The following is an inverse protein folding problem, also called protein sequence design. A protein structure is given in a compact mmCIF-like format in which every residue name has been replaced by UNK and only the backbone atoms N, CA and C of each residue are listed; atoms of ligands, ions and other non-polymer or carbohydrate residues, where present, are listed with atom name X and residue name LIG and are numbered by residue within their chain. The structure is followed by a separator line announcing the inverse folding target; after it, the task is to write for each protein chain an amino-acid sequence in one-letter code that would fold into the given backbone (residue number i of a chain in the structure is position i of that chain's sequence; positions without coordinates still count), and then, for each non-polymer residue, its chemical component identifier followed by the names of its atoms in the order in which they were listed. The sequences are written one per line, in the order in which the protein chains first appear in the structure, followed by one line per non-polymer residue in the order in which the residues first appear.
data_IF_768207108088
#
_entry.id   IF_768207108088
#
_cell.length_a   1.000
_cell.length_b   1.000
_cell.length_c   1.000
_cell.angle_alpha   90.00
_cell.angle_beta   90.00
_cell.angle_gamma   90.00
#
_symmetry.space_group_name_H-M   'P 1'
#
loop_
_entity.id
_entity.type
_entity.pdbx_description
1 polymer ?
#
# COMPACT_ATOMS: atom_id res chain seq x y z
N UNK A 1 -29.94 -10.75 4.33
CA UNK A 1 -29.36 -10.24 3.12
C UNK A 1 -30.60 -10.32 2.16
N UNK A 2 -31.45 -10.58 1.84
CA UNK A 2 -32.75 -10.58 0.92
C UNK A 2 -32.23 -11.43 -0.85
N UNK A 3 -31.04 -11.96 -0.83
CA UNK A 3 -30.72 -12.72 -1.80
C UNK A 3 -30.88 -13.90 -1.85
N UNK A 4 -31.15 -14.44 -3.06
CA UNK A 4 -31.39 -15.95 -3.22
C UNK A 4 -30.43 -16.60 -3.29
N UNK A 5 -30.27 -17.75 -2.72
CA UNK A 5 -28.92 -18.49 -2.74
C UNK A 5 -28.50 -19.05 -4.13
N UNK A 6 -27.05 -18.74 -4.15
CA UNK A 6 -26.72 -18.94 -6.11
C UNK A 6 -26.82 -17.78 -6.75
N UNK A 7 -27.43 -16.63 -6.24
CA UNK A 7 -27.12 -15.58 -7.32
C UNK A 7 -26.32 -14.83 -6.99
N UNK A 8 -25.13 -14.73 -7.53
CA UNK A 8 -23.95 -14.05 -7.10
C UNK A 8 -23.61 -13.04 -8.22
N UNK A 9 -24.79 -12.34 -8.91
CA UNK A 9 -24.90 -11.24 -9.68
C UNK A 9 -25.18 -10.16 -8.93
N UNK A 10 -26.34 -10.90 -7.55
CA UNK A 10 -27.13 -9.62 -7.01
C UNK A 10 -25.97 -9.41 -5.84
N UNK A 11 -24.91 -9.72 -5.52
CA UNK A 11 -23.99 -9.56 -4.57
C UNK A 11 -23.29 -7.96 -4.43
N UNK A 12 -23.51 -6.90 -5.63
CA UNK A 12 -22.93 -6.07 -5.87
C UNK A 12 -24.13 -4.93 -5.43
N UNK A 13 -25.26 -5.20 -5.23
CA UNK A 13 -26.51 -4.73 -4.86
C UNK A 13 -26.68 -4.10 -3.38
N UNK A 14 -25.95 -5.10 -2.61
CA UNK A 14 -25.60 -4.76 -1.22
C UNK A 14 -25.16 -3.99 -0.56
N UNK A 15 -25.93 -2.95 -0.06
CA UNK A 15 -25.18 -1.35 0.76
C UNK A 15 -24.47 -1.89 1.76
N UNK A 16 -23.45 -1.19 1.68
CA UNK A 16 -22.32 -1.31 2.82
C UNK A 16 -21.71 -2.47 3.23
N UNK A 17 -21.60 -2.50 4.84
CA UNK A 17 -20.59 -3.73 5.75
C UNK A 17 -21.72 -4.72 5.08
N UNK A 18 -21.00 -6.15 4.77
CA UNK A 18 -22.28 -7.43 4.77
C UNK A 18 -22.05 -7.69 6.22
N UNK A 19 -21.33 -7.76 6.78
CA UNK A 19 -21.66 -8.03 8.26
C UNK A 19 -22.39 -7.45 9.36
N UNK A 20 -23.00 -6.14 8.85
CA UNK A 20 -23.81 -5.48 9.65
C UNK A 20 -25.42 -5.60 9.16
N UNK A 21 -25.06 -6.06 7.59
CA UNK A 21 -26.31 -6.24 7.20
C UNK A 21 -26.47 -8.07 7.67
N UNK A 22 -25.90 -8.75 7.97
CA UNK A 22 -26.09 -9.89 8.34
C UNK A 22 -26.86 -10.32 9.85
N UNK A 23 -25.67 -9.22 10.90
CA UNK A 23 -25.88 -9.06 11.85
C UNK A 23 -27.46 -8.82 12.25
N UNK A 24 -27.93 -7.28 11.64
CA UNK A 24 -29.35 -7.26 11.88
C UNK A 24 -30.48 -8.06 11.64
N UNK A 25 -30.17 -8.94 10.66
CA UNK A 25 -31.11 -10.28 10.62
C UNK A 25 -30.62 -11.73 11.89
N UNK A 26 -30.18 -11.43 12.49
CA UNK A 26 -29.65 -12.45 13.36
C UNK A 26 -29.89 -12.08 15.47
N UNK A 27 -31.04 -10.94 15.26
CA UNK A 27 -30.95 -10.12 16.54
C UNK A 27 -29.76 -10.13 17.30
N UNK A 28 -28.32 -9.86 16.68
CA UNK A 28 -27.56 -9.86 17.25
C UNK A 28 -26.20 -8.47 16.74
N UNK A 29 -27.16 -7.22 16.53
CA UNK A 29 -26.87 -6.27 15.93
C UNK A 29 -25.44 -5.67 16.83
N UNK A 30 -26.26 -5.41 18.02
CA UNK A 30 -25.37 -4.34 18.82
C UNK A 30 -24.09 -5.14 19.32
N UNK A 31 -23.74 -6.70 19.55
CA UNK A 31 -22.52 -7.49 19.81
C UNK A 31 -22.07 -7.45 18.58
N UNK A 32 -22.37 -7.63 17.18
CA UNK A 32 -21.61 -7.71 16.09
C UNK A 32 -21.19 -6.05 15.54
N UNK A 33 -21.67 -5.21 15.75
CA UNK A 33 -21.63 -3.51 15.44
C UNK A 33 -20.37 -3.12 16.55
N UNK A 34 -20.27 -3.80 17.88
CA UNK A 34 -19.22 -3.48 18.51
C UNK A 34 -17.90 -4.02 18.29
N UNK A 35 -18.11 -5.80 17.85
CA UNK A 35 -16.92 -6.30 17.63
C UNK A 35 -16.19 -5.87 16.43
N UNK A 36 -17.14 -5.79 15.10
CA UNK A 36 -16.86 -5.20 13.71
C UNK A 36 -16.71 -3.83 13.55
N UNK A 37 -17.08 -2.87 13.85
CA UNK A 37 -17.35 -1.47 13.95
C UNK A 37 -16.46 -0.31 15.25
N UNK A 38 -15.88 -1.22 16.49
CA UNK A 38 -14.95 -0.53 16.86
C UNK A 38 -13.74 -1.68 17.63
N UNK A 39 -14.03 -2.85 17.95
CA UNK A 39 -12.46 -4.09 18.19
C UNK A 39 -11.90 -4.07 17.04
N UNK A 40 -12.59 -4.30 15.59
CA UNK A 40 -11.66 -4.68 14.47
C UNK A 40 -10.73 -4.03 13.79
N UNK A 41 -11.43 -1.83 14.03
CA UNK A 41 -10.45 -1.03 13.59
C UNK A 41 -9.92 -0.96 14.79
N UNK A 42 -9.95 -1.14 15.80
CA UNK A 42 -9.03 -0.22 16.88
C UNK A 42 -8.06 -1.56 16.82
N UNK A 43 -8.10 -2.81 16.96
CA UNK A 43 -7.02 -3.70 16.21
C UNK A 43 -6.05 -3.45 15.39
N UNK A 44 -6.54 -3.36 14.22
CA UNK A 44 -6.03 -3.06 13.06
C UNK A 44 -4.92 -1.74 13.73
N UNK A 45 -5.61 -0.59 14.14
CA UNK A 45 -4.63 0.82 14.06
C UNK A 45 -3.42 0.29 15.57
N UNK A 46 -3.61 -0.21 16.22
CA UNK A 46 -2.64 -1.12 17.00
C UNK A 46 -1.26 -1.93 16.34
N UNK A 47 -2.14 -3.03 15.23
CA UNK A 47 -1.03 -3.48 14.27
C UNK A 47 -0.57 -2.53 13.74
N UNK A 48 -0.77 -1.46 13.24
CA UNK A 48 -0.06 -0.27 12.22
C UNK A 48 0.71 0.58 13.00
N UNK A 49 0.29 1.08 14.48
CA UNK A 49 1.06 1.59 15.24
C UNK A 49 2.65 0.90 15.12
N UNK A 50 2.46 -0.62 15.53
CA UNK A 50 4.09 -1.10 16.05
C UNK A 50 4.28 -1.11 15.02
N UNK A 51 3.60 -1.45 13.44
CA UNK A 51 4.19 -1.40 12.27
C UNK A 51 5.16 -0.10 11.98
N UNK A 52 4.38 0.64 11.62
CA UNK A 52 4.81 2.28 11.61
C UNK A 52 5.98 3.08 12.46
N UNK A 53 6.12 2.34 14.00
CA UNK A 53 7.24 2.67 14.35
C UNK A 53 8.42 1.87 14.32
N UNK A 54 7.86 0.82 13.36
CA UNK A 54 9.60 -0.24 13.46
C UNK A 54 9.87 0.77 11.88
N UNK A 55 9.30 1.38 10.82
CA UNK A 55 9.66 1.86 9.49
C UNK A 55 10.28 3.15 10.04
N UNK A 56 9.82 4.09 11.36
CA UNK A 56 10.23 5.09 11.56
C UNK A 56 11.66 4.47 12.62
N UNK A 57 11.96 3.83 13.19
CA UNK A 57 12.69 3.39 13.75
C UNK A 57 13.97 2.92 12.77
N UNK A 58 14.01 2.10 11.74
CA UNK A 58 15.05 1.53 10.79
C UNK A 58 14.97 2.94 9.64
N UNK A 59 14.29 3.54 9.38
CA UNK A 59 14.74 5.41 8.55
C UNK A 59 15.57 6.36 9.50
N UNK A 60 15.75 5.78 10.88
CA UNK A 60 16.54 6.59 11.86
C UNK A 60 17.96 5.84 12.16
N UNK A 61 17.49 4.74 12.09
CA UNK A 61 19.05 3.52 11.70
C UNK A 61 19.85 4.28 10.07
N UNK A 62 19.01 4.62 9.24
CA UNK A 62 19.58 4.75 7.75
C UNK A 62 19.99 5.97 7.77
N UNK A 63 19.81 6.82 8.42
CA UNK A 63 19.82 8.27 8.75
C UNK A 63 19.05 8.96 7.85
N UNK A 64 17.93 8.93 7.87
CA UNK A 64 16.79 9.85 7.13
C UNK A 64 16.32 10.52 7.58
N UNK A 65 15.71 9.89 9.92
CA UNK A 65 15.35 11.06 10.34
C UNK A 65 16.06 10.98 11.57
N UNK A 66 15.62 11.91 12.46
CA UNK A 66 16.83 12.35 13.54
C UNK A 66 16.90 11.19 14.23
N UNK A 67 18.14 11.01 14.49
CA UNK A 67 18.55 9.23 15.42
C UNK A 67 17.83 9.01 16.52
N UNK A 68 16.88 10.14 17.32
CA UNK A 68 16.15 9.55 18.38
C UNK A 68 15.28 8.81 18.01
N UNK A 69 14.97 8.93 16.54
CA UNK A 69 13.73 7.83 16.49
C UNK A 69 14.69 6.47 16.40
N UNK A 70 15.86 5.99 16.57
CA UNK A 70 16.53 4.80 16.40
C UNK A 70 16.98 4.58 18.04
N UNK A 71 16.38 5.18 18.97
CA UNK A 71 16.85 5.97 20.01
C UNK A 71 16.05 4.56 21.13
N UNK A 72 16.14 3.25 21.65
CA UNK A 72 15.42 2.10 22.31
C UNK A 72 15.17 2.21 23.48
N UNK A 73 14.03 2.20 24.20
CA UNK A 73 13.58 1.76 25.68
C UNK A 73 14.72 0.92 26.60
N UNK A 74 15.04 1.34 27.37
CA UNK A 74 15.99 0.32 28.31
C UNK A 74 16.00 -0.98 28.80
N UNK A 75 14.29 -0.74 29.66
CA UNK A 75 13.58 -1.86 29.57
C UNK A 75 13.01 -2.77 28.79
N UNK A 76 12.42 -2.21 27.86
CA UNK A 76 11.00 -2.70 26.71
C UNK A 76 11.63 -2.98 25.62
N UNK A 77 12.97 -2.73 25.23
CA UNK A 77 13.21 -2.84 23.78
C UNK A 77 12.62 -1.71 22.60
N UNK A 78 11.74 -0.92 22.77
CA UNK A 78 10.98 -0.35 22.16
C UNK A 78 10.98 0.67 21.46
N UNK A 79 11.00 1.15 20.16
CA UNK A 79 12.03 2.25 19.69
C UNK A 79 10.65 3.54 20.22
N UNK A 80 10.56 4.00 21.06
CA UNK A 80 9.90 4.85 22.32
C UNK A 80 9.52 6.32 21.27
N UNK A 81 10.39 6.62 20.99
CA UNK A 81 10.51 8.36 20.17
C UNK A 81 9.99 7.58 18.81
N UNK A 82 10.07 7.00 17.93
CA UNK A 82 9.25 6.42 17.01
C UNK A 82 7.82 6.19 17.23
N UNK A 83 7.43 5.78 18.78
CA UNK A 83 5.99 5.05 18.49
C UNK A 83 5.59 6.60 18.92
N UNK A 84 5.57 7.45 19.89
CA UNK A 84 5.32 9.04 20.02
C UNK A 84 4.78 9.48 18.61
N UNK A 85 6.11 9.60 18.00
CA UNK A 85 5.85 10.35 16.85
C UNK A 85 4.59 9.82 16.04
N UNK A 86 5.11 8.36 15.71
CA UNK A 86 3.98 7.71 14.86
C UNK A 86 2.68 7.85 15.00
N UNK A 87 2.09 7.50 16.35
CA UNK A 87 0.45 7.88 17.35
C UNK A 87 0.29 9.41 17.36
N UNK A 88 1.11 10.25 17.51
CA UNK A 88 0.45 11.49 17.17
C UNK A 88 0.45 12.11 15.68
N UNK A 89 1.07 11.36 14.92
CA UNK A 89 1.06 12.10 13.41
C UNK A 89 -0.40 10.63 13.04
N UNK A 90 -0.31 9.86 13.76
CA UNK A 90 -1.72 8.97 12.99
C UNK A 90 -2.60 10.04 13.57
N UNK A 91 -2.62 10.31 15.38
CA UNK A 91 -4.07 11.16 15.71
C UNK A 91 -4.13 12.54 14.74
N UNK A 92 -3.36 12.44 14.24
CA UNK A 92 -3.46 14.18 13.79
C UNK A 92 -4.42 13.79 12.23
N UNK A 93 -3.75 12.91 11.89
CA UNK A 93 -4.24 12.59 10.56
C UNK A 93 -5.61 12.44 10.45
N UNK A 94 -5.84 11.25 10.96
CA UNK A 94 -7.16 10.61 11.76
C UNK A 94 -8.26 12.03 12.49
N UNK A 95 -7.88 12.43 12.79
CA UNK A 95 -8.89 14.28 13.54
C UNK A 95 -9.58 15.23 12.35
N UNK A 96 -7.97 15.02 11.41
CA UNK A 96 -8.41 15.85 10.15
C UNK A 96 -9.17 15.44 9.20
N UNK A 97 -9.81 14.00 9.28
CA UNK A 97 -9.84 13.17 8.19
C UNK A 97 -11.43 12.61 9.06
N UNK A 98 -11.72 12.70 10.35
CA UNK A 98 -12.44 11.85 11.33
C UNK A 98 -14.01 12.30 10.51
N UNK A 99 -14.70 13.41 9.73
CA UNK A 99 -15.51 13.59 9.69
C UNK A 99 -16.57 12.53 8.68
N UNK A 100 -17.68 11.81 8.48
CA UNK A 100 -18.24 11.26 7.86
C UNK A 100 -18.51 12.03 6.95
N UNK A 101 -18.02 11.26 5.39
CA UNK A 101 -17.65 10.45 4.69
C UNK A 101 -16.21 9.97 4.22
N UNK A 102 -15.30 11.03 4.88
CA UNK A 102 -14.15 11.33 4.83
C UNK A 102 -12.96 10.46 4.61
N UNK A 103 -13.59 10.08 6.18
CA UNK A 103 -12.27 8.87 6.14
C UNK A 103 -12.58 7.83 6.20
N UNK A 104 -13.63 6.72 5.28
CA UNK A 104 -13.77 5.98 4.39
C UNK A 104 -12.96 6.16 3.03
N UNK A 105 -12.87 7.11 2.34
CA UNK A 105 -12.31 7.62 1.77
C UNK A 105 -11.35 7.91 1.53
N UNK A 106 -10.15 8.66 3.02
CA UNK A 106 -8.65 8.72 2.94
C UNK A 106 -8.06 7.21 3.12
N UNK A 107 -8.73 5.98 3.79
CA UNK A 107 -8.56 4.96 4.89
C UNK A 107 -8.09 4.49 2.63
N UNK A 108 -9.12 3.75 2.25
CA UNK A 108 -9.32 3.83 0.60
C UNK A 108 -8.67 4.11 -0.22
N UNK A 109 -8.01 4.78 -0.30
CA UNK A 109 -6.86 5.99 -1.24
C UNK A 109 -5.70 5.46 -0.47
N UNK A 110 -5.16 5.20 1.13
CA UNK A 110 -4.04 5.22 1.89
C UNK A 110 -3.70 3.57 1.29
N UNK A 111 -4.48 2.74 1.42
CA UNK A 111 -4.55 0.98 0.76
C UNK A 111 -3.84 1.47 -0.64
N UNK A 112 -4.45 2.01 -1.64
CA UNK A 112 -4.06 2.03 -2.89
C UNK A 112 -2.57 2.41 -2.93
N UNK A 113 -2.09 3.47 -2.25
CA UNK A 113 -1.18 4.40 -2.11
C UNK A 113 -0.02 3.08 -1.45
N UNK A 114 -0.44 2.62 -0.54
CA UNK A 114 0.28 1.72 0.30
C UNK A 114 0.69 0.65 -0.87
N UNK A 115 -0.10 -0.14 -1.54
CA UNK A 115 0.31 -0.89 -2.51
C UNK A 115 0.97 -0.33 -3.60
N UNK A 116 0.97 0.81 -3.89
CA UNK A 116 1.84 0.84 -4.81
C UNK A 116 3.50 1.39 -4.18
N UNK A 117 3.30 1.82 -2.86
CA UNK A 117 4.60 1.60 -2.03
C UNK A 117 5.05 0.28 -1.86
N UNK A 118 4.38 -0.70 -1.92
CA UNK A 118 5.18 -1.85 -1.44
C UNK A 118 4.92 -2.60 -2.16
N UNK A 119 5.10 -2.40 -3.87
CA UNK A 119 5.44 -2.88 -5.14
C UNK A 119 6.87 -2.70 -5.46
N UNK A 120 7.46 -2.01 -4.28
CA UNK A 120 9.18 -1.96 -4.49
C UNK A 120 9.86 -3.38 -3.57
N UNK A 121 9.06 -4.29 -2.62
CA UNK A 121 9.27 -5.21 -1.77
C UNK A 121 9.68 -6.51 -2.64
N UNK A 122 9.21 -6.56 -3.45
CA UNK A 122 9.35 -7.57 -4.22
C UNK A 122 10.70 -7.48 -5.51
N UNK A 123 10.78 -6.19 -5.67
CA UNK A 123 11.86 -6.19 -6.61
C UNK A 123 13.17 -5.77 -5.73
N UNK A 124 13.13 -5.46 -4.46
CA UNK A 124 13.91 -5.55 -3.60
C UNK A 124 14.38 -7.03 -3.47
N UNK A 125 13.34 -7.94 -3.06
CA UNK A 125 13.79 -9.58 -2.49
C UNK A 125 14.12 -10.28 -3.90
N UNK A 126 14.45 -9.14 -5.38
CA UNK A 126 14.41 -10.29 -6.45
C UNK A 126 15.85 -9.82 -6.65
N UNK A 127 16.34 -8.19 -6.13
CA UNK A 127 17.64 -7.73 -6.18
C UNK A 127 18.63 -8.67 -5.32
N UNK A 128 17.99 -8.72 -4.01
CA UNK A 128 18.72 -9.57 -2.83
C UNK A 128 19.01 -11.31 -2.96
N UNK A 129 17.89 -11.56 -3.81
CA UNK A 129 18.75 -13.06 -4.35
C UNK A 129 19.30 -13.50 -5.39
N UNK A 130 19.56 -12.32 -6.50
CA UNK A 130 20.19 -11.82 -7.71
C UNK A 130 21.94 -12.00 -6.96
N UNK A 131 21.70 -11.11 -5.59
CA UNK A 131 22.67 -10.91 -5.24
C UNK A 131 23.67 -11.67 -4.21
N UNK A 132 22.75 -12.89 -3.95
CA UNK A 132 23.41 -13.99 -2.95
C UNK A 132 22.53 -13.96 -1.78
N UNK A 133 22.28 -12.80 -1.21
CA UNK A 133 21.97 -12.34 0.29
C UNK A 133 20.67 -13.32 0.53
N UNK A 134 19.67 -13.42 -0.09
CA UNK A 134 18.60 -14.73 -0.12
C UNK A 134 18.63 -16.00 -0.81
N UNK A 135 18.69 -16.74 -0.49
CA UNK A 135 19.05 -17.93 -1.39
C UNK A 135 17.72 -19.38 -1.64
N UNK A 136 16.50 -18.46 -1.06
CA UNK A 136 15.35 -19.28 -1.59
C UNK A 136 14.48 -19.68 -2.68
N UNK A 137 14.90 -20.65 -3.10
CA UNK A 137 14.63 -21.09 -4.51
C UNK A 137 13.31 -20.77 -5.22
N UNK A 138 12.30 -20.24 -4.15
CA UNK A 138 10.97 -19.61 -4.94
C UNK A 138 11.33 -18.08 -5.09
N UNK A 139 12.24 -17.53 -5.14
CA UNK A 139 12.46 -15.93 -4.69
C UNK A 139 11.89 -15.70 -6.38
N UNK A 140 12.86 -16.51 -7.51
CA UNK A 140 12.52 -15.99 -8.67
C UNK A 140 10.91 -16.11 -9.49
N UNK A 141 9.72 -16.59 -8.86
CA UNK A 141 8.64 -16.97 -8.85
C UNK A 141 7.57 -16.12 -7.98
N UNK A 142 7.99 -16.10 -6.95
CA UNK A 142 7.01 -15.38 -6.17
C UNK A 142 7.23 -14.10 -5.79
N UNK A 143 8.80 -13.56 -6.44
CA UNK A 143 8.79 -11.98 -6.32
C UNK A 143 8.07 -11.14 -7.40
N UNK A 144 7.87 -12.38 -9.18
CA UNK A 144 7.15 -11.29 -10.22
C UNK A 144 5.65 -11.23 -9.75
N UNK A 145 5.52 -12.81 -9.10
CA UNK A 145 4.02 -12.78 -8.82
C UNK A 145 3.43 -11.87 -7.88
N UNK A 146 3.99 -11.48 -6.75
CA UNK A 146 3.69 -10.71 -5.65
C UNK A 146 3.79 -9.14 -6.32
N UNK A 147 5.12 -8.75 -7.44
CA UNK A 147 4.56 -7.35 -8.46
C UNK A 147 3.30 -7.82 -8.87
N UNK A 148 3.00 -8.82 -10.06
CA UNK A 148 1.78 -8.35 -10.57
C UNK A 148 1.15 -8.13 -9.64
N UNK A 149 0.95 -9.21 -8.84
CA UNK A 149 -0.67 -9.13 -7.97
C UNK A 149 -0.54 -7.34 -7.33
N UNK A 150 0.33 -7.24 -7.22
CA UNK A 150 -0.09 -5.82 -6.37
C UNK A 150 -0.15 -4.63 -7.06
N UNK A 151 -0.02 -4.58 -8.54
CA UNK A 151 0.06 -3.84 -9.81
C UNK A 151 -1.69 -4.00 -10.08
N UNK A 152 -2.26 -5.08 -10.01
CA UNK A 152 -3.59 -5.71 -10.33
C UNK A 152 -4.33 -4.70 -9.14
N UNK A 153 -3.84 -4.71 -8.58
CA UNK A 153 -5.10 -4.44 -6.84
C UNK A 153 -4.78 -2.69 -7.08
N UNK A 154 -3.78 -2.24 -7.66
CA UNK A 154 -4.08 -1.08 -7.83
C UNK A 154 -4.82 -0.29 -9.10
N UNK A 155 -4.83 -1.43 -10.18
CA UNK A 155 -5.31 -1.40 -10.94
C UNK A 155 -7.24 -1.35 -10.35
N UNK A 156 -6.94 -2.56 -10.73
CA UNK A 156 -8.90 -2.29 -9.78
C UNK A 156 -9.33 -1.66 -8.70
N UNK A 157 -8.00 -1.00 -8.01
CA UNK A 157 -8.75 0.19 -7.40
C UNK A 157 -9.82 1.12 -8.55
N UNK A 158 -9.03 1.38 -9.51
CA UNK A 158 -9.74 2.57 -10.24
C UNK A 158 -9.65 3.50 -10.28
N UNK A 159 -10.54 4.59 -11.20
CA UNK A 159 -10.25 5.83 -10.87
C UNK A 159 -11.55 6.42 -10.21
N UNK A 160 -11.59 7.65 -9.09
CA UNK A 160 -10.21 8.50 -8.98
C UNK A 160 -9.29 7.73 -7.98
N UNK A 161 -9.59 6.51 -7.76
CA UNK A 161 -8.63 6.21 -6.52
C UNK A 161 -7.10 6.13 -6.54
N UNK A 162 -6.86 5.81 -7.54
CA UNK A 162 -5.53 5.84 -8.54
C UNK A 162 -4.80 7.41 -8.33
N UNK A 163 -4.97 7.96 -9.21
CA UNK A 163 -4.77 9.45 -9.19
C UNK A 163 -4.59 9.87 -7.65
N UNK A 164 -5.43 10.09 -6.67
CA UNK A 164 -5.77 10.36 -5.26
C UNK A 164 -4.01 9.71 -4.70
N UNK A 165 -4.34 7.97 -4.40
CA UNK A 165 -2.96 7.33 -4.23
C UNK A 165 -1.85 8.30 -4.46
N UNK A 166 -1.77 8.57 -6.00
CA UNK A 166 -0.59 8.78 -6.81
C UNK A 166 0.05 10.32 -6.39
N UNK A 167 -1.20 11.27 -5.97
CA UNK A 167 -0.82 12.84 -5.39
C UNK A 167 -0.15 12.40 -4.08
N UNK A 168 -0.79 11.25 -2.91
CA UNK A 168 -0.33 11.84 -1.62
C UNK A 168 0.86 10.88 -1.26
N UNK A 169 1.19 10.20 -2.74
CA UNK A 169 2.63 9.16 -2.57
C UNK A 169 3.85 10.62 -3.38
N UNK A 170 3.20 11.03 -4.22
CA UNK A 170 4.34 12.10 -4.54
C UNK A 170 4.48 13.60 -3.20
N UNK A 171 3.25 13.80 -2.65
CA UNK A 171 3.43 14.73 -1.85
C UNK A 171 4.51 14.19 -1.01
N UNK A 172 3.84 13.48 -0.36
CA UNK A 172 4.74 12.39 1.09
C UNK A 172 6.07 12.26 0.06
N UNK A 173 6.62 11.72 -0.58
CA UNK A 173 7.73 11.63 -1.60
C UNK A 173 8.49 13.15 -1.32
N UNK A 174 7.99 14.39 -1.74
CA UNK A 174 8.66 15.57 -1.68
C UNK A 174 8.80 16.21 -0.64
N UNK A 175 7.92 16.10 0.39
CA UNK A 175 7.96 16.49 2.03
C UNK A 175 8.61 15.97 2.71
N UNK A 176 9.43 14.74 2.16
CA UNK A 176 10.55 14.07 3.02
C UNK A 176 11.67 14.18 2.39
N UNK A 177 12.07 14.32 0.72
CA UNK A 177 13.05 14.68 0.26
C UNK A 177 13.10 15.78 0.58
N UNK A 178 13.00 16.83 0.85
CA UNK A 178 12.97 18.30 0.88
C UNK A 178 13.41 18.27 2.45
N UNK A 179 12.67 17.60 3.65
CA UNK A 179 13.02 17.79 4.42
C UNK A 179 14.48 16.96 4.72
N UNK A 180 14.35 16.10 4.45
CA UNK A 180 16.29 15.23 5.15
C UNK A 180 16.94 14.78 3.49
N UNK A 181 17.21 16.63 2.63
CA UNK A 181 17.95 16.38 1.79
C UNK A 181 18.77 14.94 1.02
N UNK A 182 17.59 13.99 0.80
CA UNK A 182 18.08 12.86 0.09
C UNK A 182 18.66 13.04 -1.23
N UNK A 183 19.38 12.78 -1.32
CA UNK A 183 20.77 12.98 -2.89
C UNK A 183 20.31 10.96 -3.19
N UNK A 184 19.39 11.01 -3.56
CA UNK A 184 19.29 10.00 -4.43
C UNK A 184 19.39 10.24 -5.85
N UNK A 185 19.78 9.09 -6.99
CA UNK A 185 19.92 8.55 -7.95
C UNK A 185 18.68 8.69 -8.52
N UNK A 186 18.36 10.12 -9.22
CA UNK A 186 17.02 10.41 -10.19
C UNK A 186 16.67 9.17 -10.99
N UNK A 187 17.79 8.70 -12.07
CA UNK A 187 18.03 8.21 -12.92
C UNK A 187 17.57 6.22 -12.71
N UNK A 188 18.09 5.96 -11.59
CA UNK A 188 17.68 4.22 -10.94
C UNK A 188 16.24 4.55 -10.49
N UNK A 189 15.56 5.80 -10.09
CA UNK A 189 14.24 5.73 -9.97
C UNK A 189 13.01 5.92 -10.74
N UNK A 190 13.49 6.05 -12.24
CA UNK A 190 12.77 6.66 -13.96
C UNK A 190 11.74 5.12 -13.86
N UNK A 191 12.35 4.13 -13.54
CA UNK A 191 11.91 2.80 -13.40
C UNK A 191 10.39 2.49 -13.01
N UNK A 192 10.20 3.36 -11.95
CA UNK A 192 9.36 3.53 -10.61
C UNK A 192 8.66 4.47 -10.94
N UNK A 193 8.82 5.58 -11.23
CA UNK A 193 8.02 6.53 -11.85
C UNK A 193 7.56 6.26 -13.35
N UNK A 194 7.91 5.65 -14.13
CA UNK A 194 7.51 4.85 -15.30
C UNK A 194 6.06 4.28 -15.08
N UNK A 195 6.39 3.20 -13.76
CA UNK A 195 6.06 2.28 -13.50
C UNK A 195 4.31 3.01 -13.04
N UNK A 196 4.46 3.74 -12.06
CA UNK A 196 3.22 4.45 -11.45
C UNK A 196 2.48 5.28 -12.79
N UNK A 197 3.13 6.38 -13.64
CA UNK A 197 2.88 6.24 -14.78
C UNK A 197 2.09 5.72 -15.56
N UNK A 198 2.70 4.23 -15.78
CA UNK A 198 1.96 3.45 -16.17
C UNK A 198 0.66 2.72 -15.90
N UNK A 199 0.62 2.71 -14.21
CA UNK A 199 -0.71 2.33 -13.94
C UNK A 199 -2.07 3.40 -14.03
N UNK A 200 -1.62 4.75 -13.30
CA UNK A 200 -2.20 5.68 -13.71
C UNK A 200 -3.10 5.90 -15.12
N UNK A 201 -2.58 5.75 -16.14
CA UNK A 201 -2.50 5.67 -17.42
C UNK A 201 -3.54 4.24 -18.23
N UNK A 202 -2.95 3.03 -17.42
CA UNK A 202 -4.10 2.13 -17.35
C UNK A 202 -5.16 1.98 -16.68
N UNK A 203 -5.03 2.82 -15.53
CA UNK A 203 -6.33 2.82 -14.94
C UNK A 203 -7.53 3.85 -15.65
N UNK A 204 -7.04 4.54 -16.06
CA UNK A 204 -7.54 5.89 -16.80
C UNK A 204 -8.33 5.57 -18.55
N UNK A 205 -7.40 4.80 -19.07
CA UNK A 205 -7.55 3.98 -20.30
C UNK A 205 -8.86 2.53 -20.06
N UNK A 206 -8.82 2.16 -18.92
CA UNK A 206 -9.04 0.51 -18.99
C UNK A 206 -10.05 0.71 -18.25
N UNK A 207 -11.25 -0.27 -18.09
CA UNK A 207 -12.84 -0.38 -18.11
C UNK A 207 -12.73 -0.27 -16.47
N UNK A 208 -12.33 -0.01 -15.36
CA UNK A 208 -12.24 0.44 -13.98
C UNK A 208 -12.29 2.15 -14.25
N UNK A 209 -11.76 2.56 -15.33
CA UNK A 209 -11.83 4.08 -15.28
C UNK A 209 -12.32 4.90 -15.74
N UNK A 210 -12.01 6.31 -16.16
CA UNK A 210 -13.12 7.02 -17.10
C UNK A 210 -13.30 7.01 -18.56
N UNK A 211 -12.54 5.92 -19.36
CA UNK A 211 -12.45 6.29 -20.78
C UNK A 211 -13.10 5.01 -21.13
N UNK A 212 -12.80 3.72 -20.62
CA UNK A 212 -13.42 2.06 -20.47
C UNK A 212 -13.04 1.86 -21.87
N UNK A 213 -12.06 1.71 -22.22
CA UNK A 213 -11.68 1.63 -23.81
C UNK A 213 -11.20 0.20 -24.29
N UNK A 214 -10.84 -0.32 -23.08
CA UNK A 214 -10.66 -1.54 -23.38
C UNK A 214 -10.87 -2.52 -21.99
N UNK A 215 -11.68 -3.48 -22.41
CA UNK A 215 -12.56 -4.31 -21.57
C UNK A 215 -11.62 -4.95 -20.12
N UNK A 216 -12.37 -5.21 -19.04
CA UNK A 216 -11.61 -5.45 -17.80
C UNK A 216 -10.49 -6.33 -17.79
N UNK A 217 -10.56 -7.92 -18.89
CA UNK A 217 -9.74 -8.88 -19.19
C UNK A 217 -8.34 -8.70 -19.71
N UNK A 218 -8.77 -7.84 -20.78
CA UNK A 218 -7.65 -7.89 -21.79
C UNK A 218 -7.26 -6.48 -20.73
N UNK A 219 -7.74 -5.49 -20.17
CA UNK A 219 -6.57 -4.45 -18.99
C UNK A 219 -5.87 -5.21 -18.51
N UNK A 220 -6.59 -5.94 -17.72
CA UNK A 220 -5.92 -6.63 -16.53
C UNK A 220 -4.77 -7.52 -16.72
N UNK A 221 -4.95 -8.12 -17.98
CA UNK A 221 -3.82 -9.24 -18.92
C UNK A 221 -2.88 -7.92 -19.41
N UNK A 222 -3.07 -6.97 -19.62
CA UNK A 222 -1.74 -5.88 -20.25
C UNK A 222 -0.95 -5.32 -18.80
N UNK A 223 -1.58 -5.04 -18.23
CA UNK A 223 -0.87 -4.64 -16.33
C UNK A 223 -0.21 -5.52 -15.97
N UNK A 224 -0.71 -7.35 -15.74
CA UNK A 224 -0.09 -8.22 -15.82
C UNK A 224 1.08 -8.43 -16.58
N UNK A 225 1.36 -8.24 -17.83
CA UNK A 225 2.16 -8.74 -18.51
C UNK A 225 3.04 -7.40 -18.45
N UNK A 226 2.94 -5.96 -18.22
CA UNK A 226 3.73 -4.10 -18.14
C UNK A 226 4.25 -4.58 -17.04
N UNK A 227 3.65 -5.28 -15.93
CA UNK A 227 4.55 -5.48 -14.47
C UNK A 227 5.41 -5.93 -14.47
N UNK A 228 5.68 -7.21 -15.58
CA UNK A 228 6.60 -8.04 -15.49
C UNK A 228 7.84 -7.10 -15.77
N UNK A 229 7.94 -6.68 -16.75
CA UNK A 229 9.09 -5.99 -17.50
C UNK A 229 9.39 -4.40 -16.56
N UNK A 230 8.14 -3.81 -15.67
CA UNK A 230 8.56 -2.98 -14.78
C UNK A 230 9.67 -3.87 -13.97
N UNK A 231 9.15 -4.63 -13.17
CA UNK A 231 9.68 -5.70 -12.25
C UNK A 231 11.57 -5.98 -13.24
N UNK A 232 11.64 -6.41 -13.70
CA UNK A 232 12.99 -6.68 -14.50
C UNK A 232 13.98 -5.16 -14.37
N UNK A 233 13.30 -4.12 -15.26
CA UNK A 233 14.05 -3.03 -14.89
C UNK A 233 14.04 -2.46 -13.54
N UNK A 234 13.33 -2.63 -12.98
CA UNK A 234 13.70 -2.77 -11.19
C UNK A 234 15.07 -3.31 -10.80
N UNK A 235 14.26 -4.59 -10.99
CA UNK A 235 15.49 -5.60 -10.50
C UNK A 235 17.07 -5.28 -11.11
N UNK A 236 17.23 -4.85 -12.67
CA UNK A 236 18.27 -4.47 -13.25
C UNK A 236 18.73 -3.41 -12.65
N UNK A 237 17.85 -2.20 -12.54
CA UNK A 237 18.56 -0.80 -11.79
C UNK A 237 19.08 -0.70 -10.20
N UNK A 238 18.60 -1.74 -9.54
CA UNK A 238 18.96 -1.69 -8.25
C UNK A 238 19.90 -2.98 -7.96
N UNK A 239 20.35 -3.94 -9.22
CA UNK A 239 21.65 -4.74 -9.00
C UNK A 239 23.16 -3.80 -9.18
N UNK A 240 22.40 -2.50 -10.35
CA UNK A 240 23.38 -1.86 -10.60
C UNK A 240 24.48 -1.06 -9.34
N UNK A 241 23.22 -0.81 -8.29
CA UNK A 241 23.75 0.46 -7.62
C UNK A 241 24.52 -0.47 -6.65
N UNK A 242 25.09 -2.16 -6.36
CA UNK A 242 25.48 -2.61 -5.76
C UNK A 242 27.33 -3.09 -6.11
N UNK A 243 27.10 -2.57 -7.09
CA UNK A 243 28.24 -2.60 -8.04
C UNK A 243 29.28 -0.99 -7.92
N UNK A 244 28.53 0.06 -7.44
CA UNK A 244 29.29 0.87 -7.30
C UNK A 244 29.48 1.49 -6.08
N UNK A 245 29.59 0.68 -4.86
CA UNK A 245 30.01 0.79 -3.60
C UNK A 245 31.17 0.01 -3.31
#
# INVERSE_FOLDING_TARGET
MGLTPGDWGSLSSLPGNPFIDIASGLHAAPLLTVLVGVIGPFVTGYIYLGAGTRVLFAMGRSGYVPSSMKALHEKYSIPYWSLVVFAIMGSIVTYISSPLPTIYGLITDSVVAGYIAFSVNPVVMGVLWRGGTIKNRWTPVIAPLAFIASSLIVFWSGWPLVPYAVLLLAAGSIIFGVIYKVKEDFVKSLWYIGYIAFLTLMTYIGSVGALNLINFYAASAIVAAASLVFYFLGVRSGATAKGSR
#
